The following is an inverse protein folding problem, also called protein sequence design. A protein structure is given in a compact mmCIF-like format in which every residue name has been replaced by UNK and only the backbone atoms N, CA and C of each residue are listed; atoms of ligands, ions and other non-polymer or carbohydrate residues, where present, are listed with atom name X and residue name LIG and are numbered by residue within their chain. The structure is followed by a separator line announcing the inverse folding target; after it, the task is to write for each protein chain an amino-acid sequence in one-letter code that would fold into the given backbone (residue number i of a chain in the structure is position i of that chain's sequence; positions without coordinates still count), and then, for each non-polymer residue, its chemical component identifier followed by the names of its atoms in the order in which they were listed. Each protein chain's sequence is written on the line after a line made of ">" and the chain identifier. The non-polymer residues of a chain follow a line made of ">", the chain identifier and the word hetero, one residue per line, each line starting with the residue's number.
data_IF_584302835387
#
_entry.id   IF_584302835387
#
_cell.length_a   1.000
_cell.length_b   1.000
_cell.length_c   1.000
_cell.angle_alpha   90.00
_cell.angle_beta   90.00
_cell.angle_gamma   90.00
#
_symmetry.space_group_name_H-M   'P 1'
#
loop_
_entity.id
_entity.type
_entity.pdbx_description
1 polymer ?
#
# COMPACT_ATOMS: atom_id res chain seq x y z
N UNK A 1 46.16 17.71 -44.83
CA UNK A 1 46.79 18.53 -44.78
C UNK A 1 45.87 19.33 -44.24
N UNK A 2 46.22 19.66 -43.04
CA UNK A 2 46.91 20.65 -42.20
C UNK A 2 45.68 21.70 -41.49
N UNK A 3 45.39 21.79 -40.48
CA UNK A 3 46.47 22.50 -39.09
C UNK A 3 45.35 24.12 -39.29
N UNK A 4 44.73 24.43 -38.08
CA UNK A 4 44.78 25.01 -37.06
C UNK A 4 43.37 25.86 -36.45
N UNK A 5 43.52 25.66 -35.29
CA UNK A 5 44.00 26.15 -33.99
C UNK A 5 44.18 27.66 -33.64
N UNK A 6 42.63 27.71 -32.58
CA UNK A 6 43.06 29.41 -32.04
C UNK A 6 41.82 29.56 -31.17
N UNK A 7 41.76 30.06 -29.98
CA UNK A 7 42.80 30.18 -28.73
C UNK A 7 42.38 30.13 -27.40
N UNK A 8 43.29 29.95 -26.16
CA UNK A 8 43.18 29.65 -25.32
C UNK A 8 42.74 30.43 -24.28
N UNK A 9 41.37 30.45 -23.13
CA UNK A 9 41.57 30.81 -22.02
C UNK A 9 41.09 29.66 -21.30
N UNK A 10 42.57 29.36 -19.83
CA UNK A 10 41.95 29.03 -18.75
C UNK A 10 40.43 29.94 -18.37
N UNK A 11 39.74 28.98 -17.87
CA UNK A 11 39.03 29.43 -16.25
C UNK A 11 38.49 28.18 -15.23
N UNK A 12 38.90 27.78 -14.33
CA UNK A 12 38.16 27.03 -13.13
C UNK A 12 37.32 25.69 -13.48
N UNK A 13 37.78 24.68 -12.35
CA UNK A 13 36.55 24.12 -12.35
C UNK A 13 35.58 24.52 -11.87
N UNK A 14 34.44 24.18 -11.93
CA UNK A 14 33.23 24.36 -11.79
C UNK A 14 32.73 23.55 -10.74
N UNK A 15 32.37 23.53 -9.66
CA UNK A 15 31.72 21.84 -8.59
C UNK A 15 30.54 21.45 -8.66
N UNK A 16 30.38 20.62 -9.15
CA UNK A 16 29.34 19.23 -9.20
C UNK A 16 28.63 19.01 -8.34
N UNK A 17 28.31 20.28 -7.93
CA UNK A 17 27.03 20.17 -6.72
C UNK A 17 25.86 19.19 -7.11
N UNK A 18 25.84 18.22 -6.37
CA UNK A 18 24.52 17.26 -6.25
C UNK A 18 23.38 18.18 -5.55
N UNK A 19 22.81 18.11 -6.72
CA UNK A 19 21.09 18.85 -6.48
C UNK A 19 20.30 17.70 -5.47
N UNK A 20 20.50 17.46 -4.36
CA UNK A 20 19.53 16.10 -4.01
C UNK A 20 18.33 17.32 -3.91
N UNK A 21 16.90 17.23 -4.39
CA UNK A 21 16.24 17.16 -4.09
C UNK A 21 15.45 17.21 -2.54
N UNK A 22 15.18 18.27 -1.76
CA UNK A 22 15.08 18.17 -0.58
C UNK A 22 13.51 19.13 -0.54
N UNK A 23 12.78 17.87 -1.15
CA UNK A 23 11.47 17.69 -0.91
C UNK A 23 11.04 18.98 0.75
N UNK A 24 10.34 20.21 0.64
CA UNK A 24 10.22 21.15 1.80
C UNK A 24 8.63 20.42 1.96
N UNK A 25 8.53 19.50 3.43
CA UNK A 25 7.80 19.28 4.59
C UNK A 25 8.29 20.49 5.55
N UNK A 26 7.46 21.34 5.57
CA UNK A 26 7.37 22.17 6.98
C UNK A 26 6.30 21.30 7.65
N UNK A 27 6.91 20.54 9.04
CA UNK A 27 6.75 20.57 9.86
C UNK A 27 7.46 20.35 11.03
N UNK A 28 7.30 20.87 12.30
CA UNK A 28 8.53 20.74 13.10
C UNK A 28 8.31 19.78 14.23
N UNK A 29 9.70 18.87 14.08
CA UNK A 29 10.21 18.27 15.93
C UNK A 29 12.15 18.59 15.30
N UNK A 30 12.15 19.19 16.46
CA UNK A 30 13.37 19.05 17.57
C UNK A 30 13.41 17.87 18.46
N UNK A 31 14.35 17.47 17.76
CA UNK A 31 14.99 16.00 18.28
C UNK A 31 15.85 15.34 17.97
N UNK A 32 17.56 15.36 17.84
CA UNK A 32 18.31 14.27 17.33
C UNK A 32 18.32 13.10 17.86
N UNK A 33 18.32 11.69 17.93
CA UNK A 33 19.15 10.87 17.60
C UNK A 33 19.25 9.65 16.24
N UNK A 34 20.42 9.51 15.87
CA UNK A 34 20.92 8.51 15.30
C UNK A 34 21.17 7.39 15.95
N UNK A 35 20.53 6.32 14.78
CA UNK A 35 20.61 4.83 14.89
C UNK A 35 18.99 4.32 15.94
N UNK A 36 17.99 4.38 15.34
CA UNK A 36 16.26 3.78 15.55
C UNK A 36 15.83 3.41 14.26
N UNK A 37 15.43 2.45 13.86
CA UNK A 37 14.65 2.01 13.16
C UNK A 37 13.37 2.26 13.67
N UNK A 38 13.01 3.41 13.61
CA UNK A 38 11.81 4.38 13.65
C UNK A 38 10.50 3.39 13.19
N UNK A 39 9.68 2.21 13.71
CA UNK A 39 8.72 1.66 13.63
C UNK A 39 7.59 2.24 13.04
N UNK A 40 7.12 2.66 11.79
CA UNK A 40 6.27 3.80 11.41
C UNK A 40 5.12 2.79 12.02
N UNK A 41 4.41 4.00 12.84
CA UNK A 41 3.64 3.31 13.72
C UNK A 41 2.05 3.88 12.81
N UNK A 42 1.67 2.41 12.02
CA UNK A 42 0.41 3.30 11.11
C UNK A 42 -0.59 3.54 11.81
N UNK A 43 -1.45 4.46 11.59
CA UNK A 43 -2.76 5.39 12.16
C UNK A 43 -3.64 3.92 12.32
N UNK A 44 -4.60 4.09 13.55
CA UNK A 44 -5.65 3.20 13.96
C UNK A 44 -6.68 3.26 12.41
N UNK A 45 -7.07 4.58 12.18
CA UNK A 45 -8.18 5.04 10.83
C UNK A 45 -7.30 4.06 8.98
N UNK A 46 -5.98 4.28 8.94
CA UNK A 46 -5.04 3.42 8.19
C UNK A 46 -5.41 2.11 8.49
N UNK A 47 -4.89 1.53 9.07
CA UNK A 47 -4.74 -0.13 9.73
C UNK A 47 -6.49 -0.37 9.22
N UNK A 48 -7.66 0.19 9.95
CA UNK A 48 -8.85 -0.39 9.75
C UNK A 48 -9.18 0.02 8.25
N UNK A 49 -8.66 1.13 6.90
CA UNK A 49 -8.59 1.08 5.97
C UNK A 49 -8.15 0.42 4.70
N UNK A 50 -6.83 -0.35 5.27
CA UNK A 50 -6.15 -1.76 4.72
C UNK A 50 -6.71 -2.84 5.29
N UNK A 51 -7.31 -2.70 6.11
CA UNK A 51 -8.52 -4.39 6.09
C UNK A 51 -9.67 -4.15 5.52
N UNK A 52 -9.84 -3.00 5.28
CA UNK A 52 -11.40 -2.78 4.64
C UNK A 52 -11.32 -3.24 3.40
N UNK A 53 -10.07 -2.60 2.47
CA UNK A 53 -9.82 -2.64 1.11
C UNK A 53 -9.60 -4.43 1.02
N UNK A 54 -9.17 -5.00 2.03
CA UNK A 54 -8.20 -6.37 2.11
C UNK A 54 -9.69 -7.47 1.80
N UNK A 55 -11.03 -6.83 2.55
CA UNK A 55 -12.07 -7.57 2.57
C UNK A 55 -12.96 -7.30 1.67
N UNK A 56 -12.87 -5.84 1.21
CA UNK A 56 -13.89 -5.75 -0.34
C UNK A 56 -12.72 -6.10 -1.56
N UNK A 57 -11.62 -5.93 -1.41
CA UNK A 57 -10.93 -6.98 -2.98
C UNK A 57 -11.39 -8.80 -2.91
N UNK A 58 -11.34 -9.51 -1.56
CA UNK A 58 -11.28 -10.44 -1.50
C UNK A 58 -12.82 -11.13 -2.00
N UNK A 59 -14.03 -9.87 -1.45
CA UNK A 59 -15.02 -10.49 -2.08
C UNK A 59 -15.35 -10.16 -3.20
N UNK A 60 -14.68 -9.00 -4.01
CA UNK A 60 -14.74 -9.29 -5.43
C UNK A 60 -14.19 -9.98 -5.74
N UNK A 61 -13.21 -11.17 -5.76
CA UNK A 61 -12.51 -11.41 -6.24
C UNK A 61 -13.73 -13.30 -6.04
N UNK A 62 -14.25 -13.42 -5.45
CA UNK A 62 -15.11 -14.54 -5.08
C UNK A 62 -16.56 -14.08 -5.63
N UNK A 63 -17.13 -12.66 -5.54
CA UNK A 63 -18.12 -12.33 -6.60
C UNK A 63 -18.04 -12.55 -8.14
N UNK A 64 -17.09 -11.71 -8.09
CA UNK A 64 -16.98 -11.05 -9.65
C UNK A 64 -16.04 -12.22 -10.49
N UNK A 65 -14.86 -12.55 -9.97
CA UNK A 65 -13.49 -13.43 -10.67
C UNK A 65 -14.01 -14.89 -10.34
N UNK A 66 -14.62 -15.21 -10.21
CA UNK A 66 -15.01 -16.90 -10.34
C UNK A 66 -14.10 -17.92 -8.96
N UNK A 67 -13.37 -16.50 -8.42
CA UNK A 67 -13.05 -17.58 -6.86
C UNK A 67 -13.60 -18.08 -6.33
N UNK A 68 -14.59 -19.30 -6.71
CA UNK A 68 -15.41 -19.98 -5.58
C UNK A 68 -14.46 -20.76 -4.44
N UNK A 69 -13.46 -20.92 -4.67
CA UNK A 69 -12.65 -21.45 -3.18
C UNK A 69 -12.35 -20.12 -2.04
N UNK A 70 -12.66 -19.79 -2.79
CA UNK A 70 -12.35 -18.29 -1.04
C UNK A 70 -14.18 -18.43 -0.51
N UNK A 71 -14.07 -18.29 0.99
CA UNK A 71 -15.00 -18.72 2.07
C UNK A 71 -15.75 -17.75 1.61
N UNK A 72 -16.29 -17.33 2.96
CA UNK A 72 -17.60 -16.64 3.03
C UNK A 72 -17.53 -15.22 3.80
N UNK A 73 -17.93 -14.00 3.44
CA UNK A 73 -17.82 -12.86 3.59
C UNK A 73 -17.09 -12.76 5.20
N UNK A 74 -18.16 -13.50 5.92
CA UNK A 74 -17.97 -13.43 7.64
C UNK A 74 -16.63 -14.08 8.12
N UNK A 75 -16.17 -14.92 6.93
CA UNK A 75 -14.84 -15.81 7.29
C UNK A 75 -13.66 -14.82 6.90
N UNK A 76 -14.01 -14.12 5.76
CA UNK A 76 -13.06 -13.34 4.98
C UNK A 76 -13.05 -12.35 6.41
N UNK A 77 -13.47 -11.50 6.91
CA UNK A 77 -13.75 -10.38 7.79
C UNK A 77 -13.08 -10.91 9.15
N UNK A 78 -13.55 -12.20 9.31
CA UNK A 78 -12.81 -12.62 10.55
C UNK A 78 -11.03 -12.97 10.56
N UNK A 79 -10.85 -13.43 9.45
CA UNK A 79 -9.54 -13.73 8.88
C UNK A 79 -8.61 -12.46 8.80
N UNK A 80 -9.39 -10.92 8.34
CA UNK A 80 -8.86 -10.08 8.69
C UNK A 80 -8.56 -9.28 9.78
N UNK A 81 -9.19 -9.42 10.61
CA UNK A 81 -9.10 -9.68 12.00
C UNK A 81 -8.46 -10.37 13.00
N UNK A 82 -8.19 -11.53 12.53
CA UNK A 82 -6.95 -12.35 12.72
C UNK A 82 -5.45 -12.06 12.47
N UNK A 83 -5.60 -11.40 11.34
CA UNK A 83 -3.93 -10.83 10.65
C UNK A 83 -3.76 -9.35 11.46
N UNK A 84 -4.93 -8.86 11.68
CA UNK A 84 -4.97 -7.74 12.36
C UNK A 84 -4.05 -7.59 13.76
N UNK A 85 -4.56 -8.77 14.60
CA UNK A 85 -4.03 -9.51 15.91
C UNK A 85 -2.63 -9.74 15.87
N UNK A 86 -2.66 -10.82 14.34
CA UNK A 86 -1.00 -10.94 14.78
C UNK A 86 -0.16 -9.90 14.36
N UNK A 87 -0.02 -8.68 13.57
CA UNK A 87 0.43 -7.27 13.40
C UNK A 87 0.68 -6.49 14.75
N UNK A 88 -0.37 -7.06 16.22
CA UNK A 88 -0.52 -6.10 17.17
C UNK A 88 -1.27 -5.02 17.19
N UNK A 89 -2.44 -5.43 16.32
CA UNK A 89 -3.53 -3.85 16.25
C UNK A 89 -4.52 -3.96 17.23
N UNK A 90 -4.79 -2.65 17.75
CA UNK A 90 -6.06 -3.15 18.39
C UNK A 90 -7.70 -2.84 17.54
N UNK A 91 -7.43 -4.36 17.28
CA UNK A 91 -8.94 -4.83 16.72
C UNK A 91 -9.89 -4.05 17.44
N UNK A 92 -10.53 -4.19 18.92
CA UNK A 92 -11.47 -3.48 19.46
C UNK A 92 -12.24 -2.40 18.90
N UNK A 93 -11.50 -1.45 18.33
CA UNK A 93 -11.37 -0.24 17.29
C UNK A 93 -12.39 -0.32 16.32
N UNK A 94 -12.08 -1.64 15.33
CA UNK A 94 -12.99 -1.51 14.06
C UNK A 94 -14.29 -2.39 13.76
N UNK A 95 -15.13 -1.64 14.74
CA UNK A 95 -16.33 -1.83 14.72
C UNK A 95 -16.90 -1.30 13.33
N UNK A 96 -16.46 -0.04 12.32
CA UNK A 96 -16.47 0.19 11.35
C UNK A 96 -16.12 -0.70 10.00
N UNK A 97 -15.27 -1.63 10.32
CA UNK A 97 -14.87 -2.74 9.38
C UNK A 97 -15.98 -3.38 8.42
N UNK A 98 -17.30 -3.51 8.73
CA UNK A 98 -17.68 -4.21 7.81
C UNK A 98 -18.40 -3.27 7.17
N UNK A 99 -19.31 -2.21 7.58
CA UNK A 99 -19.61 -0.95 6.89
C UNK A 99 -18.77 -0.54 5.87
N UNK A 100 -17.17 0.15 6.24
CA UNK A 100 -16.31 0.29 5.13
C UNK A 100 -15.96 -0.43 4.34
N UNK A 101 -16.01 -2.07 4.73
CA UNK A 101 -15.38 -3.01 3.65
C UNK A 101 -16.64 -2.89 2.39
N UNK A 102 -17.93 -2.68 2.85
CA UNK A 102 -19.06 -2.70 1.68
C UNK A 102 -18.86 -1.48 1.40
N UNK A 103 -18.83 -0.40 1.56
CA UNK A 103 -18.94 1.00 0.46
C UNK A 103 -17.85 0.63 -0.67
N UNK A 104 -16.46 0.23 0.29
CA UNK A 104 -15.32 -0.10 -0.65
C UNK A 104 -15.74 -0.92 -2.00
N UNK A 105 -16.36 -2.17 -1.73
CA UNK A 105 -16.77 -2.98 -2.67
C UNK A 105 -17.57 -2.44 -3.38
N UNK A 106 -18.98 -1.73 -2.85
CA UNK A 106 -19.71 -1.16 -4.08
C UNK A 106 -18.87 0.08 -4.73
N UNK A 107 -17.59 1.00 -4.52
CA UNK A 107 -16.82 1.24 -5.04
C UNK A 107 -16.27 0.52 -6.56
N UNK A 108 -15.87 -0.74 -5.94
CA UNK A 108 -15.81 -1.74 -6.90
C UNK A 108 -16.36 -2.23 -7.77
N UNK A 109 -17.32 -1.61 -7.45
CA UNK A 109 -18.44 -2.89 -8.76
C UNK A 109 -18.62 -1.20 -9.51
N UNK A 110 -18.85 -0.28 -8.75
CA UNK A 110 -18.83 1.06 -9.52
C UNK A 110 -17.71 1.83 -10.60
N UNK A 111 -16.42 1.17 -10.24
CA UNK A 111 -15.35 1.79 -10.88
C UNK A 111 -15.22 1.70 -12.46
N UNK A 112 -14.66 2.30 -13.53
CA UNK A 112 -14.45 2.49 -14.36
C UNK A 112 -13.28 1.23 -15.27
N UNK A 113 -12.90 0.48 -14.04
CA UNK A 113 -11.42 -0.28 -14.60
C UNK A 113 -12.22 -1.66 -15.31
N UNK A 114 -11.94 -2.32 -16.46
CA UNK A 114 -12.47 -3.32 -16.51
C UNK A 114 -12.42 -4.34 -16.01
N UNK A 115 -13.48 -5.44 -15.53
CA UNK A 115 -13.21 -6.45 -14.97
C UNK A 115 -12.55 -7.36 -14.32
N UNK A 116 -11.82 -7.71 -16.21
CA UNK A 116 -10.81 -8.52 -15.93
C UNK A 116 -9.12 -7.84 -15.64
N UNK A 117 -9.54 -6.85 -15.38
CA UNK A 117 -8.20 -6.06 -15.39
C UNK A 117 -8.05 -5.89 -13.34
N UNK A 118 -9.53 -5.55 -12.89
CA UNK A 118 -9.42 -5.58 -11.53
C UNK A 118 -9.33 -7.55 -10.83
N UNK A 119 -9.62 -8.16 -11.48
CA UNK A 119 -9.46 -9.58 -11.35
C UNK A 119 -8.14 -9.89 -11.71
N UNK A 120 -7.15 -9.60 -12.56
CA UNK A 120 -5.92 -9.72 -12.43
C UNK A 120 -5.13 -9.52 -11.46
N UNK A 121 -5.08 -8.08 -11.19
CA UNK A 121 -4.68 -7.22 -10.28
C UNK A 121 -4.71 -7.78 -8.56
N UNK A 122 -5.99 -8.02 -8.55
CA UNK A 122 -6.40 -8.70 -7.14
C UNK A 122 -5.90 -10.01 -6.98
N UNK A 123 -6.15 -10.95 -7.89
CA UNK A 123 -5.50 -12.37 -8.01
C UNK A 123 -4.04 -12.10 -7.71
N UNK A 124 -3.35 -11.27 -8.01
CA UNK A 124 -1.84 -10.64 -8.05
C UNK A 124 -1.59 -10.53 -6.83
N UNK A 125 -2.17 -9.89 -6.48
CA UNK A 125 -1.84 -8.81 -4.81
C UNK A 125 -2.17 -9.31 -3.83
N UNK A 126 -3.82 -10.20 -3.94
CA UNK A 126 -3.92 -10.59 -2.77
C UNK A 126 -3.68 -12.03 -2.15
N UNK A 127 -2.49 -12.42 -2.62
CA UNK A 127 -2.33 -13.81 -2.70
C UNK A 127 -1.85 -14.26 -0.87
N UNK A 128 -0.78 -13.21 -0.28
CA UNK A 128 -1.00 -13.54 0.61
C UNK A 128 -1.63 -13.63 2.10
N UNK A 129 -3.00 -12.78 2.10
CA UNK A 129 -3.86 -12.71 2.62
C UNK A 129 -5.19 -13.74 2.04
N UNK A 130 -4.84 -14.45 0.92
CA UNK A 130 -5.56 -15.41 0.25
C UNK A 130 -4.89 -16.86 1.27
N UNK A 131 -3.63 -16.78 1.53
CA UNK A 131 -2.66 -18.03 1.91
C UNK A 131 -3.29 -17.75 3.34
N UNK A 132 -3.17 -16.60 3.82
CA UNK A 132 -3.54 -16.54 5.20
C UNK A 132 -5.34 -17.50 5.54
N UNK A 133 -6.05 -17.10 4.47
CA UNK A 133 -7.20 -17.71 4.95
C UNK A 133 -6.90 -19.33 5.02
N UNK A 134 -6.54 -19.54 4.27
CA UNK A 134 -6.26 -21.34 3.97
C UNK A 134 -5.56 -22.01 5.47
N UNK A 135 -4.99 -20.96 5.77
CA UNK A 135 -4.10 -21.41 7.12
C UNK A 135 -5.09 -21.21 8.52
N UNK A 136 -6.35 -20.65 8.39
CA UNK A 136 -7.46 -20.36 9.55
C UNK A 136 -7.97 -21.22 9.47
N UNK A 137 -8.48 -22.12 8.47
CA UNK A 137 -9.58 -23.31 8.75
C UNK A 137 -9.10 -24.32 9.20
#
# INVERSE_FOLDING_TARGET
>A
MSLSLSKFSAFALLCVTLAGCQQTGTSAHKGTVAGQSSAVTVSPNDQLNQLSSLVAATRYLKSKCSRSDLPDDATITNVALAVAKQKGWDVASYQALPQRSESLYQGLLKDSTPKETQCLEFNRTLTPFIDAMRNHG
#
